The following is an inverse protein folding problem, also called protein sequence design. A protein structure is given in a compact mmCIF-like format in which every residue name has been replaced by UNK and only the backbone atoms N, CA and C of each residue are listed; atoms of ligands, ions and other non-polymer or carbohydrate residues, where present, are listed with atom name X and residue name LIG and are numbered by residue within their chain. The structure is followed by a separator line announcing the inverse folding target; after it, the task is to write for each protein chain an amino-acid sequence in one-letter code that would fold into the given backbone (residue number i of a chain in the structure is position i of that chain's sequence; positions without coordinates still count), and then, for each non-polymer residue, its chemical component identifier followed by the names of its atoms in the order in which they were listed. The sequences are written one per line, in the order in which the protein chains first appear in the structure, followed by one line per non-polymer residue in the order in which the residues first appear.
data_IF_756828966667
#
_entry.id   IF_756828966667
#
_cell.length_a   1.000
_cell.length_b   1.000
_cell.length_c   1.000
_cell.angle_alpha   90.00
_cell.angle_beta   90.00
_cell.angle_gamma   90.00
#
_symmetry.space_group_name_H-M   'P 1'
#
loop_
_entity.id
_entity.type
_entity.pdbx_description
1 polymer ?
#
# COMPACT_ATOMS: atom_id res chain seq x y z
N UNK A 1 41.83 9.10 13.62
CA UNK A 1 40.63 10.46 13.55
C UNK A 1 39.18 9.65 13.88
N UNK A 2 38.76 10.07 15.34
CA UNK A 2 37.53 9.49 15.80
C UNK A 2 36.40 10.74 16.22
N UNK A 3 35.30 10.30 15.62
CA UNK A 3 34.44 10.30 15.16
C UNK A 3 33.35 10.63 16.37
N UNK A 4 32.87 12.13 16.79
CA UNK A 4 32.33 12.33 18.28
C UNK A 4 31.31 11.45 18.61
N UNK A 5 30.36 11.68 19.46
CA UNK A 5 29.70 10.56 19.71
C UNK A 5 28.12 11.14 19.29
N UNK A 6 28.24 12.80 19.19
CA UNK A 6 27.05 13.14 17.96
C UNK A 6 27.09 13.21 16.36
N UNK A 7 28.58 12.77 16.02
CA UNK A 7 28.40 12.26 14.50
C UNK A 7 27.80 10.39 14.64
N UNK A 8 28.02 9.84 15.56
CA UNK A 8 28.31 8.46 15.87
C UNK A 8 26.36 8.61 15.53
N UNK A 9 25.77 9.64 16.75
CA UNK A 9 23.98 8.91 16.90
C UNK A 9 23.61 9.85 15.94
N UNK A 10 23.86 10.72 14.90
CA UNK A 10 23.37 11.36 13.99
C UNK A 10 23.46 10.36 12.50
N UNK A 11 24.88 9.54 12.60
CA UNK A 11 24.39 8.29 11.40
C UNK A 11 23.85 7.28 11.66
N UNK A 12 23.65 6.85 12.87
CA UNK A 12 23.04 5.82 13.81
C UNK A 12 21.34 5.84 13.42
N UNK A 13 20.79 7.45 13.62
CA UNK A 13 19.38 7.77 13.50
C UNK A 13 19.11 7.61 11.77
N UNK A 14 20.11 8.09 10.73
CA UNK A 14 20.06 8.33 9.63
C UNK A 14 19.81 6.80 9.03
N UNK A 15 20.24 5.73 9.49
CA UNK A 15 19.95 4.90 9.20
C UNK A 15 18.96 4.31 9.66
N UNK A 16 18.45 4.19 10.62
CA UNK A 16 17.15 3.89 11.11
C UNK A 16 16.21 4.23 10.59
N UNK A 17 16.43 5.61 10.07
CA UNK A 17 15.30 5.92 9.29
C UNK A 17 15.29 4.97 7.87
N UNK A 18 16.61 5.11 7.08
CA UNK A 18 16.49 4.33 5.64
C UNK A 18 16.14 3.04 6.01
N UNK A 19 15.97 2.20 6.70
CA UNK A 19 15.62 0.84 7.17
C UNK A 19 13.79 1.14 7.49
N UNK A 20 13.73 2.31 7.88
CA UNK A 20 12.07 2.06 8.07
C UNK A 20 11.22 2.71 6.64
N UNK A 21 11.79 3.42 6.21
CA UNK A 21 11.55 3.72 4.51
C UNK A 21 11.66 2.19 3.88
N UNK A 22 12.62 1.52 4.00
CA UNK A 22 12.63 0.44 2.98
C UNK A 22 11.37 -0.52 3.32
N UNK A 23 10.94 -0.60 4.66
CA UNK A 23 9.67 -1.80 5.07
C UNK A 23 8.87 -1.02 4.62
N UNK A 24 8.56 0.63 4.45
CA UNK A 24 7.36 1.09 4.01
C UNK A 24 7.44 0.88 2.62
N UNK A 25 7.89 1.40 1.86
CA UNK A 25 8.29 0.87 0.31
C UNK A 25 7.92 -0.66 -0.14
N UNK A 26 8.26 -1.58 1.05
CA UNK A 26 7.66 -3.39 0.91
C UNK A 26 6.56 -3.10 0.97
N UNK A 27 5.93 -2.43 2.37
CA UNK A 27 4.41 -2.64 2.84
C UNK A 27 3.59 -2.00 1.25
N UNK A 28 3.89 -0.89 0.62
CA UNK A 28 2.92 -0.25 -0.52
C UNK A 28 3.19 -0.91 -1.46
N UNK A 29 4.35 -1.61 -1.68
CA UNK A 29 4.29 -2.55 -2.55
C UNK A 29 3.81 -3.94 -3.04
N UNK A 30 3.42 -4.69 -1.52
CA UNK A 30 2.31 -5.32 -1.06
C UNK A 30 0.90 -5.38 -1.76
N UNK A 31 0.62 -3.43 -1.33
CA UNK A 31 -0.68 -3.25 -1.23
C UNK A 31 -1.00 -2.97 -2.52
N UNK A 32 0.00 -2.14 -3.43
CA UNK A 32 -0.09 -2.29 -4.95
C UNK A 32 -0.55 -3.91 -5.85
N UNK A 33 0.09 -4.78 -5.18
CA UNK A 33 0.12 -6.03 -5.98
C UNK A 33 -1.78 -6.65 -5.89
N UNK A 34 -1.68 -6.25 -4.30
CA UNK A 34 -3.32 -6.94 -4.17
C UNK A 34 -4.14 -6.02 -4.65
N UNK A 35 -4.19 -4.65 -5.04
CA UNK A 35 -4.97 -3.66 -5.58
C UNK A 35 -5.16 -4.24 -7.14
N UNK A 36 -3.89 -4.77 -7.46
CA UNK A 36 -3.96 -4.65 -9.16
C UNK A 36 -4.52 -6.24 -9.08
N UNK A 37 -4.38 -7.44 -8.52
CA UNK A 37 -4.99 -9.04 -8.24
C UNK A 37 -6.38 -8.56 -8.13
N UNK A 38 -6.93 -7.26 -7.70
CA UNK A 38 -8.50 -8.22 -6.92
C UNK A 38 -8.99 -6.63 -8.26
N UNK A 39 -8.55 -5.64 -8.90
CA UNK A 39 -9.06 -4.94 -10.00
C UNK A 39 -8.77 -5.94 -11.46
N UNK A 40 -8.24 -6.77 -11.54
CA UNK A 40 -8.13 -8.05 -12.35
C UNK A 40 -9.36 -9.23 -12.37
N UNK A 41 -9.65 -8.95 -11.27
CA UNK A 41 -10.56 -10.09 -10.76
C UNK A 41 -12.16 -9.32 -11.19
N UNK A 42 -12.50 -8.45 -11.06
CA UNK A 42 -13.52 -7.86 -11.09
C UNK A 42 -14.28 -7.67 -12.39
N UNK A 43 -14.08 -7.76 -13.43
CA UNK A 43 -14.73 -7.98 -14.85
C UNK A 43 -15.27 -9.50 -14.53
N UNK A 44 -14.50 -10.38 -13.96
CA UNK A 44 -14.95 -11.69 -13.97
C UNK A 44 -15.82 -11.97 -13.21
N UNK A 45 -15.99 -11.33 -12.18
CA UNK A 45 -17.09 -11.01 -11.33
C UNK A 45 -18.59 -10.61 -11.76
N UNK A 46 -18.09 -9.49 -12.48
CA UNK A 46 -19.07 -8.31 -12.88
C UNK A 46 -19.98 -9.49 -13.82
N UNK A 47 -19.16 -10.15 -15.11
CA UNK A 47 -19.91 -11.12 -15.72
C UNK A 47 -20.98 -12.22 -14.94
N UNK A 48 -19.85 -12.60 -13.92
CA UNK A 48 -20.83 -13.47 -13.09
C UNK A 48 -22.07 -13.22 -12.45
N UNK A 49 -22.00 -12.04 -12.11
CA UNK A 49 -22.84 -11.58 -11.51
C UNK A 49 -23.85 -11.42 -11.96
N UNK A 50 -24.17 -10.80 -13.32
CA UNK A 50 -24.61 -10.37 -14.36
C UNK A 50 -25.31 -11.47 -14.98
N UNK A 51 -24.84 -12.75 -15.27
CA UNK A 51 -25.34 -14.44 -15.37
C UNK A 51 -25.97 -14.56 -14.47
N UNK A 52 -25.90 -14.79 -13.30
CA UNK A 52 -26.29 -15.05 -11.80
C UNK A 52 -27.68 -14.37 -11.39
N UNK A 53 -28.03 -13.05 -12.43
CA UNK A 53 -29.21 -12.64 -11.98
C UNK A 53 -28.99 -12.14 -10.49
N UNK A 54 -27.80 -11.99 -9.92
CA UNK A 54 -27.05 -11.66 -8.45
C UNK A 54 -27.55 -10.09 -8.48
N UNK A 55 -27.76 -9.42 -7.12
CA UNK A 55 -27.89 -8.08 -6.33
C UNK A 55 -26.19 -7.46 -6.79
N UNK A 56 -26.10 -6.81 -7.33
CA UNK A 56 -24.97 -5.85 -8.05
C UNK A 56 -24.41 -5.25 -6.42
N UNK A 57 -25.14 -5.54 -5.49
CA UNK A 57 -24.00 -4.85 -4.10
C UNK A 57 -22.70 -5.31 -4.01
N UNK A 58 -22.95 -6.43 -4.05
CA UNK A 58 -21.58 -7.47 -4.04
C UNK A 58 -20.81 -6.58 -4.68
N UNK A 59 -20.38 -6.47 -5.74
CA UNK A 59 -19.72 -5.68 -6.70
C UNK A 59 -19.11 -4.55 -6.40
N UNK A 60 -20.31 -3.40 -6.25
CA UNK A 60 -20.49 -2.30 -5.75
C UNK A 60 -19.85 -2.74 -3.88
N UNK A 61 -19.09 -3.61 -3.60
CA UNK A 61 -18.36 -3.27 -1.99
C UNK A 61 -17.20 -3.90 -2.57
N UNK A 62 -16.99 -4.80 -3.44
CA UNK A 62 -15.89 -4.82 -3.59
C UNK A 62 -15.24 -3.52 -4.66
N UNK A 63 -15.46 -2.81 -5.47
CA UNK A 63 -15.34 -1.87 -6.06
C UNK A 63 -15.08 -0.79 -4.57
N UNK A 64 -15.51 -0.59 -3.81
CA UNK A 64 -15.57 0.53 -2.64
C UNK A 64 -13.96 0.02 -1.63
N UNK A 65 -13.68 -1.31 -1.66
CA UNK A 65 -12.49 -1.70 -0.64
C UNK A 65 -11.57 -1.88 -1.59
N UNK A 66 -11.69 -1.75 -2.64
CA UNK A 66 -9.87 -1.70 -3.45
C UNK A 66 -9.99 -0.16 -3.49
N UNK A 67 -11.18 0.51 -3.38
CA UNK A 67 -11.01 2.59 -3.53
C UNK A 67 -10.45 2.16 -2.06
N UNK A 68 -11.20 1.67 -0.85
CA UNK A 68 -10.22 2.23 0.25
C UNK A 68 -8.75 1.52 0.42
N UNK A 69 -8.49 0.53 -0.07
CA UNK A 69 -7.00 -0.23 0.05
C UNK A 69 -5.91 0.97 -1.04
N UNK A 70 -6.39 1.68 -1.97
CA UNK A 70 -5.92 2.50 -3.01
C UNK A 70 -5.27 3.93 -2.00
N UNK A 71 -6.85 4.06 -1.32
CA UNK A 71 -6.70 5.14 -0.60
C UNK A 71 -4.91 5.49 0.96
N UNK A 72 -5.32 4.35 1.52
CA UNK A 72 -4.17 3.32 2.51
C UNK A 72 -3.32 3.64 1.89
N UNK A 73 -3.01 3.21 0.91
CA UNK A 73 -1.50 2.97 -0.10
C UNK A 73 -1.35 4.67 -0.10
N UNK A 74 -2.13 5.48 -0.83
CA UNK A 74 -1.47 6.79 -0.95
C UNK A 74 -1.01 7.45 0.45
N UNK A 75 -1.75 7.44 1.32
CA UNK A 75 -1.50 8.14 3.07
C UNK A 75 -0.01 7.10 3.45
N UNK A 76 0.29 5.97 2.98
CA UNK A 76 1.47 5.51 3.38
C UNK A 76 2.44 6.28 2.50
N UNK A 77 2.25 6.48 1.04
CA UNK A 77 3.65 7.09 0.25
C UNK A 77 3.63 8.67 0.30
N UNK A 78 2.56 9.53 1.05
CA UNK A 78 2.89 10.48 1.01
C UNK A 78 3.33 10.61 3.03
N UNK A 79 3.36 9.60 3.55
CA UNK A 79 4.20 9.49 4.72
C UNK A 79 5.79 8.96 4.37
N UNK A 80 6.15 8.37 3.77
CA UNK A 80 7.33 7.89 3.04
C UNK A 80 7.67 9.28 2.59
N UNK A 81 7.41 10.28 1.75
CA UNK A 81 8.17 11.10 1.13
C UNK A 81 8.18 12.18 2.46
N UNK A 82 7.49 12.41 3.74
CA UNK A 82 7.16 12.95 4.67
C UNK A 82 8.92 12.88 5.68
N UNK A 83 9.10 11.73 5.58
CA UNK A 83 10.68 11.28 6.15
C UNK A 83 11.77 11.44 6.11
#
# INVERSE_FOLDING_TARGET
MVLSQIDINMEANHQEIEAEKTVLRQVISSYDKSVADLTDLLPGLEKMNNALDADGNFITNVKESIGYLSNQRKQMYDYLNSL
#
